data_IF_874508022684
#
_entry.id   IF_874508022684
#
_cell.length_a   1.000
_cell.length_b   1.000
_cell.length_c   1.000
_cell.angle_alpha   90.00
_cell.angle_beta   90.00
_cell.angle_gamma   90.00
#
_symmetry.space_group_name_H-M   'P 1'
#
loop_
_entity.id
_entity.type
_entity.pdbx_description
1 polymer ?
#
# COMPACT_ATOMS: atom_id res chain seq x y z
N UNK A 1 2.30 10.38 -14.77
CA UNK A 1 2.13 11.10 -13.48
C UNK A 1 2.98 12.09 -12.89
N UNK A 2 2.73 13.56 -14.04
CA UNK A 2 2.97 14.88 -13.46
C UNK A 2 2.70 14.72 -12.17
N UNK A 3 1.59 15.15 -11.49
CA UNK A 3 1.19 15.41 -9.90
C UNK A 3 2.24 14.63 -9.34
N UNK A 4 2.16 13.38 -9.52
CA UNK A 4 2.64 12.26 -8.51
C UNK A 4 4.28 12.57 -8.20
N UNK A 5 4.41 12.51 -9.67
CA UNK A 5 6.10 12.66 -9.62
C UNK A 5 6.35 13.69 -9.28
N UNK A 6 6.02 15.43 -9.42
CA UNK A 6 6.28 16.44 -8.90
C UNK A 6 5.86 16.41 -7.21
N UNK A 7 5.16 15.73 -6.64
CA UNK A 7 5.14 15.80 -4.91
C UNK A 7 5.84 14.86 -4.49
N UNK A 8 6.51 13.90 -5.18
CA UNK A 8 7.55 12.96 -4.29
C UNK A 8 9.22 13.88 -4.68
N UNK A 9 9.28 14.66 -5.81
CA UNK A 9 10.46 15.21 -5.94
C UNK A 9 10.39 16.43 -4.35
N UNK A 10 9.30 17.40 -4.36
CA UNK A 10 8.87 17.72 -3.05
C UNK A 10 9.05 17.12 -1.64
N UNK A 11 8.61 15.96 -1.51
CA UNK A 11 8.82 15.14 -0.39
C UNK A 11 10.37 14.17 -0.69
N UNK A 12 9.90 12.48 0.18
CA UNK A 12 11.03 12.19 0.81
C UNK A 12 10.50 10.80 -0.39
N UNK A 13 11.20 10.63 -1.24
CA UNK A 13 11.51 9.31 -1.98
C UNK A 13 12.81 8.63 -2.03
N UNK A 14 12.77 7.17 -2.06
CA UNK A 14 13.85 6.53 -2.05
C UNK A 14 13.75 6.02 -3.62
N UNK A 15 15.60 6.16 -3.97
CA UNK A 15 15.10 5.80 -5.40
C UNK A 15 16.37 5.28 -5.61
N UNK A 16 16.59 4.19 -6.74
CA UNK A 16 17.54 3.95 -6.92
C UNK A 16 18.74 4.36 -8.43
N UNK A 17 18.04 5.65 -8.51
CA UNK A 17 18.37 6.83 -8.86
C UNK A 17 18.94 7.92 -8.49
N UNK A 18 19.96 9.51 -8.90
CA UNK A 18 20.04 10.39 -8.48
C UNK A 18 18.64 11.40 -8.26
N UNK A 19 17.82 11.11 -9.07
CA UNK A 19 16.69 11.78 -9.66
C UNK A 19 15.49 11.18 -8.91
N UNK A 20 14.98 10.54 -9.75
CA UNK A 20 13.88 9.49 -9.36
C UNK A 20 13.71 7.84 -10.20
N UNK A 21 13.53 7.11 -9.16
CA UNK A 21 13.95 5.86 -9.50
C UNK A 21 13.26 4.78 -8.84
N UNK A 22 12.68 5.12 -7.86
CA UNK A 22 11.56 4.19 -7.12
C UNK A 22 12.22 2.65 -6.74
N UNK A 23 11.36 1.51 -6.25
CA UNK A 23 12.09 0.35 -5.55
C UNK A 23 12.10 -0.70 -7.01
N UNK A 24 13.19 -1.76 -6.50
CA UNK A 24 13.30 -2.78 -8.06
C UNK A 24 12.27 -4.11 -7.03
N UNK A 25 11.28 -4.43 -8.61
CA UNK A 25 10.43 -5.68 -8.22
C UNK A 25 11.16 -7.02 -8.40
N UNK A 26 10.99 -7.24 -7.19
CA UNK A 26 11.44 -8.93 -7.17
C UNK A 26 10.26 -10.10 -7.01
N UNK A 27 11.14 -11.50 -7.50
CA UNK A 27 10.06 -12.56 -7.07
C UNK A 27 9.09 -12.68 -6.36
N UNK A 28 7.91 -13.22 -6.44
CA UNK A 28 6.88 -12.57 -5.81
C UNK A 28 5.85 -11.85 -4.78
N UNK A 29 6.81 -10.43 -5.85
CA UNK A 29 6.07 -8.81 -5.91
C UNK A 29 5.33 -8.28 -6.76
N UNK A 30 5.43 -9.12 -7.97
CA UNK A 30 5.10 -8.97 -9.37
C UNK A 30 3.23 -8.81 -9.55
N UNK A 31 2.65 -8.53 -8.76
CA UNK A 31 0.90 -8.34 -8.67
C UNK A 31 0.07 -7.72 -7.45
N UNK A 32 -1.13 -7.26 -7.69
CA UNK A 32 -1.47 -6.72 -6.58
C UNK A 32 -1.44 -7.11 -4.73
N UNK A 33 -1.64 -8.17 -4.68
CA UNK A 33 -1.54 -9.00 -3.22
C UNK A 33 -0.20 -9.27 -3.12
N UNK A 34 0.48 -9.50 -4.09
CA UNK A 34 2.26 -9.90 -3.97
C UNK A 34 2.95 -9.09 -3.31
N UNK A 35 2.55 -7.79 -3.50
CA UNK A 35 3.63 -6.06 -3.61
C UNK A 35 2.84 -5.87 -2.36
N UNK A 36 1.28 -6.00 -2.13
CA UNK A 36 1.02 -5.54 -0.91
C UNK A 36 1.13 -6.89 0.40
N UNK A 37 1.55 -7.72 0.69
CA UNK A 37 2.14 -8.97 1.12
C UNK A 37 3.33 -8.23 1.34
N UNK A 38 4.59 -8.01 0.37
CA UNK A 38 5.65 -7.44 0.72
C UNK A 38 5.90 -6.42 1.30
N UNK A 39 5.16 -5.56 0.82
CA UNK A 39 5.09 -4.05 1.60
C UNK A 39 4.84 -4.66 3.27
N UNK A 40 3.55 -5.64 3.80
CA UNK A 40 3.28 -5.21 5.18
C UNK A 40 3.71 -6.48 6.43
N UNK A 41 4.44 -7.41 5.32
CA UNK A 41 5.10 -8.63 6.01
C UNK A 41 6.65 -9.05 5.43
N UNK A 42 7.14 -8.07 4.60
CA UNK A 42 8.41 -8.10 4.45
C UNK A 42 9.11 -9.44 4.22
N UNK A 43 7.89 -10.21 3.00
CA UNK A 43 8.24 -11.70 2.55
C UNK A 43 7.69 -11.64 1.09
N UNK A 44 8.50 -12.59 0.15
CA UNK A 44 8.16 -13.02 -1.17
C UNK A 44 6.78 -13.53 -0.72
N UNK A 45 5.46 -13.35 -2.11
CA UNK A 45 4.24 -14.01 -1.95
C UNK A 45 4.50 -15.41 -2.92
N UNK A 46 4.86 -16.33 -2.13
CA UNK A 46 4.68 -17.31 -2.98
C UNK A 46 3.30 -18.34 -2.72
N UNK A 47 2.69 -18.37 -3.55
CA UNK A 47 1.39 -19.10 -3.61
C UNK A 47 1.62 -20.58 -3.23
N UNK A 48 0.67 -21.51 -2.22
CA UNK A 48 1.05 -22.15 -2.59
C UNK A 48 0.38 -23.55 -3.33
N UNK A 49 -0.46 -22.66 -4.67
CA UNK A 49 -1.35 -23.30 -5.24
C UNK A 49 -1.21 -22.24 -6.86
N UNK A 50 -0.82 -22.65 -7.84
CA UNK A 50 -0.72 -21.58 -9.18
C UNK A 50 -2.15 -21.03 -9.34
N UNK A 51 -1.67 -19.38 -9.57
CA UNK A 51 -2.86 -18.62 -9.83
C UNK A 51 -3.42 -18.05 -9.02
N UNK A 52 -4.54 -17.04 -9.21
CA UNK A 52 -5.08 -16.06 -8.47
C UNK A 52 -5.78 -16.28 -7.14
N UNK A 53 -6.38 -17.95 -7.80
CA UNK A 53 -7.46 -18.44 -6.62
C UNK A 53 -6.84 -18.75 -5.09
N UNK A 54 -7.57 -18.18 -3.89
CA UNK A 54 -7.17 -18.06 -2.56
C UNK A 54 -8.08 -18.48 -2.04
N UNK A 55 -8.24 -19.99 -1.43
CA UNK A 55 -9.39 -20.82 -0.67
C UNK A 55 -9.83 -21.14 0.85
N UNK A 56 -8.21 -20.58 1.43
CA UNK A 56 -8.16 -20.60 2.85
C UNK A 56 -8.43 -20.08 3.80
N UNK A 57 -8.88 -20.17 4.93
CA UNK A 57 -9.77 -19.20 5.51
C UNK A 57 -9.05 -17.98 6.32
N UNK A 58 -7.64 -18.00 6.11
CA UNK A 58 -5.98 -17.57 7.26
C UNK A 58 -5.25 -17.44 5.96
N UNK A 59 -5.02 -16.02 5.67
CA UNK A 59 -3.68 -15.90 4.62
C UNK A 59 -1.90 -15.14 5.31
N UNK A 60 -1.25 -16.09 5.14
CA UNK A 60 0.32 -15.96 6.29
C UNK A 60 -0.28 -15.79 7.64
N UNK A 61 -1.15 -16.36 8.72
CA UNK A 61 -1.55 -15.72 9.93
C UNK A 61 -0.37 -15.77 10.64
N UNK A 62 0.53 -17.33 10.48
CA UNK A 62 1.77 -17.37 11.86
C UNK A 62 3.11 -15.97 11.46
N UNK A 63 2.57 -14.94 10.24
CA UNK A 63 3.83 -14.09 9.98
C UNK A 63 3.24 -12.62 10.72
N UNK A 64 4.44 -11.91 11.11
CA UNK A 64 4.12 -11.07 11.71
C UNK A 64 4.22 -9.71 10.80
N UNK A 65 3.10 -9.35 10.42
CA UNK A 65 2.94 -7.84 9.78
C UNK A 65 2.60 -6.62 10.05
N UNK A 66 2.72 -5.21 9.86
CA UNK A 66 2.72 -4.28 9.78
C UNK A 66 0.94 -4.14 10.73
N UNK A 67 0.19 -4.52 10.38
CA UNK A 67 -1.43 -4.88 10.41
C UNK A 67 -1.10 -5.40 11.91
N UNK A 68 -0.10 -6.43 12.44
CA UNK A 68 -0.06 -6.87 13.72
C UNK A 68 0.70 -5.89 14.65
N UNK A 69 1.70 -5.66 14.24
CA UNK A 69 2.54 -4.53 15.09
C UNK A 69 1.66 -3.22 15.38
N UNK A 70 0.69 -2.93 14.35
CA UNK A 70 0.08 -1.13 14.34
C UNK A 70 -0.98 -1.74 15.50
N UNK A 71 -1.76 -3.14 15.42
CA UNK A 71 -2.70 -2.88 16.12
C UNK A 71 -2.28 -3.44 17.61
N UNK A 72 -1.09 -4.22 17.73
CA UNK A 72 -0.38 -4.48 19.14
C UNK A 72 -0.18 -3.04 19.83
N UNK A 73 0.27 -1.48 18.90
CA UNK A 73 -0.15 -0.79 19.64
C UNK A 73 -0.91 0.26 19.45
N UNK A 74 -2.42 -0.08 19.79
CA UNK A 74 -3.53 0.56 19.69
C UNK A 74 -4.16 1.35 18.53
N UNK A 75 -3.23 1.16 17.10
CA UNK A 75 -4.01 1.75 16.14
C UNK A 75 -5.60 1.27 15.96
N UNK A 76 -6.57 1.93 15.41
CA UNK A 76 -7.42 1.93 14.64
C UNK A 76 -6.93 1.45 13.55
N UNK A 77 -7.37 0.39 12.72
CA UNK A 77 -7.15 -0.07 11.66
C UNK A 77 -8.07 0.18 10.58
N UNK A 78 -8.12 0.32 9.19
CA UNK A 78 -8.83 -0.15 8.45
C UNK A 78 -8.46 0.14 6.97
N UNK A 79 -8.84 -0.82 6.34
CA UNK A 79 -8.44 -1.05 4.75
C UNK A 79 -9.79 -0.53 3.74
N UNK A 80 -9.49 0.11 3.01
CA UNK A 80 -10.70 0.06 1.71
C UNK A 80 -9.90 -0.09 0.55
N UNK A 81 -10.99 -0.61 -0.37
CA UNK A 81 -10.87 -1.25 -2.05
C UNK A 81 -11.66 -1.05 -2.67
N UNK A 82 -11.57 -0.63 -4.08
CA UNK A 82 -12.57 -0.73 -4.66
C UNK A 82 -13.09 -2.27 -5.46
N UNK A 83 -12.71 -2.95 -5.37
CA UNK A 83 -12.82 -4.79 -6.05
C UNK A 83 -13.79 -5.56 -5.08
N UNK A 84 -14.04 -6.39 -5.55
CA UNK A 84 -14.53 -7.58 -4.38
C UNK A 84 -14.00 -8.35 -3.48
N UNK A 85 -14.35 -8.11 -2.04
CA UNK A 85 -13.16 -8.69 -0.95
C UNK A 85 -12.60 -10.04 -1.09
N UNK A 86 -13.24 -10.96 -1.55
CA UNK A 86 -13.04 -12.10 -1.15
C UNK A 86 -12.44 -12.39 -2.80
N UNK A 87 -11.52 -11.27 -3.85
CA UNK A 87 -10.66 -11.66 -5.06
C UNK A 87 -9.42 -11.73 -4.22
N UNK A 88 -8.57 -12.66 -4.54
CA UNK A 88 -7.38 -12.68 -4.47
C UNK A 88 -6.59 -13.28 -2.73
N UNK A 89 -7.53 -13.51 -2.11
CA UNK A 89 -7.13 -13.45 -0.95
C UNK A 89 -7.72 -12.11 -0.01
N UNK A 90 -8.06 -11.27 -0.77
CA UNK A 90 -7.23 -10.04 0.28
C UNK A 90 -8.47 -9.69 1.69
N UNK A 91 -9.41 -10.14 1.26
CA UNK A 91 -10.26 -10.48 3.10
C UNK A 91 -9.29 -11.31 3.70
N UNK A 92 -9.27 -12.35 3.78
CA UNK A 92 -8.57 -13.43 4.44
C UNK A 92 -6.64 -12.67 4.97
N UNK A 93 -6.28 -11.81 3.95
CA UNK A 93 -4.76 -11.26 4.28
C UNK A 93 -5.42 -9.84 5.72
N UNK A 94 -6.46 -9.31 5.33
CA UNK A 94 -6.41 -8.02 5.71
C UNK A 94 -7.23 -8.40 7.37
N UNK A 95 -7.98 -9.34 7.42
CA UNK A 95 -8.45 -10.16 8.66
C UNK A 95 -7.36 -10.55 9.75
N UNK A 96 -6.27 -11.70 9.15
CA UNK A 96 -5.55 -12.21 9.47
C UNK A 96 -4.71 -11.64 10.32
N UNK A 97 -4.57 -9.93 9.77
CA UNK A 97 -3.42 -9.15 10.22
C UNK A 97 -4.37 -8.31 11.30
N UNK A 98 -5.47 -8.11 11.68
CA UNK A 98 -6.45 -7.07 12.40
C UNK A 98 -7.22 -5.71 11.58
N UNK A 99 -6.77 -6.11 9.80
CA UNK A 99 -7.22 -4.87 9.34
C UNK A 99 -8.79 -5.45 9.04
N UNK A 100 -9.71 -4.65 9.44
CA UNK A 100 -10.95 -4.83 8.80
C UNK A 100 -11.03 -3.99 7.28
N UNK A 101 -11.69 -4.99 6.08
CA UNK A 101 -11.98 -4.45 4.92
C UNK A 101 -12.96 -4.00 4.70
N UNK A 102 -13.22 -2.99 3.78
CA UNK A 102 -13.95 -2.10 3.04
C UNK A 102 -13.89 -2.65 1.75
N UNK A 103 -15.20 -3.51 1.27
CA UNK A 103 -14.77 -3.79 -0.39
C UNK A 103 -16.21 -3.11 -1.09
N UNK A 104 -16.37 -3.74 -2.35
CA UNK A 104 -17.43 -3.47 -2.90
C UNK A 104 -18.66 -3.65 -2.69
N UNK A 105 -19.22 -4.88 -1.48
CA UNK A 105 -19.96 -5.58 -0.93
C UNK A 105 -20.53 -3.90 0.15
N UNK A 106 -19.61 -3.34 0.75
CA UNK A 106 -19.71 -2.34 1.72
C UNK A 106 -20.07 -1.21 1.41
N UNK A 107 -19.21 -1.06 -0.17
CA UNK A 107 -20.19 0.47 -1.24
C UNK A 107 -21.58 0.12 -1.51
N UNK A 108 -21.98 -0.94 -2.38
CA UNK A 108 -23.04 -1.29 -2.37
C UNK A 108 -24.14 -1.25 -1.65
N UNK A 109 -23.84 -2.09 0.24
CA UNK A 109 -25.33 -1.96 1.23
C UNK A 109 -24.83 -0.61 1.75
N UNK A 110 -24.12 0.55 1.85
CA UNK A 110 -24.03 1.50 2.52
C UNK A 110 -23.39 2.21 2.54
N UNK A 111 -22.74 2.52 1.75
CA UNK A 111 -22.35 3.76 1.28
C UNK A 111 -23.02 4.67 0.21
N UNK A 112 -23.55 4.16 -0.65
CA UNK A 112 -24.20 4.73 -1.76
C UNK A 112 -25.82 5.12 -1.41
N UNK A 113 -26.15 4.26 -0.72
CA UNK A 113 -27.38 4.73 0.03
C UNK A 113 -26.85 6.35 1.39
N UNK A 114 -26.10 6.03 1.89
CA UNK A 114 -25.83 7.04 2.97
C UNK A 114 -25.45 8.13 1.90
N UNK A 115 -24.79 8.38 0.84
CA UNK A 115 -24.25 9.71 0.15
C UNK A 115 -25.27 9.79 -0.82
N UNK A 116 -26.60 9.31 -1.23
CA UNK A 116 -27.14 9.64 -2.73
C UNK A 116 -26.49 9.57 -3.46
N UNK A 117 -25.76 8.30 -3.95
CA UNK A 117 -25.04 8.27 -5.22
C UNK A 117 -25.71 7.41 -6.19
N UNK A 118 -25.88 7.34 -7.40
CA UNK A 118 -26.64 6.51 -8.21
C UNK A 118 -25.70 5.24 -8.62
N UNK A 119 -26.50 4.22 -8.23
CA UNK A 119 -25.73 3.24 -7.84
C UNK A 119 -25.36 2.60 -9.57
N UNK A 120 -25.42 3.39 -10.67
CA UNK A 120 -25.20 2.99 -12.39
C UNK A 120 -23.91 3.56 -12.71
N UNK A 121 -23.30 4.60 -11.20
CA UNK A 121 -21.78 5.49 -12.08
C UNK A 121 -21.23 4.84 -10.61
N UNK A 122 -20.93 4.11 -9.66
CA UNK A 122 -20.12 4.00 -8.94
C UNK A 122 -19.03 3.04 -9.58
N UNK A 123 -19.02 2.22 -10.84
CA UNK A 123 -18.34 0.84 -10.94
C UNK A 123 -16.75 1.75 -12.34
N UNK A 124 -16.26 1.25 -11.97
CA UNK A 124 -14.84 1.21 -13.57
C UNK A 124 -15.32 -0.06 -14.21
N UNK A 125 -14.17 -0.70 -14.68
CA UNK A 125 -14.21 -1.73 -15.36
C UNK A 125 -13.84 -3.17 -14.83
N UNK A 126 -13.36 -2.67 -13.13
CA UNK A 126 -12.72 -3.85 -12.28
C UNK A 126 -13.12 -3.90 -10.74
N UNK A 127 -14.35 -2.60 -10.72
CA UNK A 127 -14.84 -2.06 -9.59
C UNK A 127 -15.32 -1.32 -9.01
N UNK A 128 -15.22 -0.99 -7.89
CA UNK A 128 -15.78 0.50 -7.84
C UNK A 128 -14.66 1.75 -7.79
N UNK A 129 -15.16 2.64 -8.52
CA UNK A 129 -13.39 3.61 -9.02
C UNK A 129 -13.34 4.16 -8.04
N UNK A 130 -12.07 4.47 -8.10
CA UNK A 130 -10.98 5.21 -7.43
C UNK A 130 -11.57 6.43 -6.45
N UNK A 131 -12.09 6.86 -7.16
CA UNK A 131 -12.94 8.61 -6.72
C UNK A 131 -13.59 8.15 -5.58
N UNK A 132 -14.59 6.71 -5.59
CA UNK A 132 -15.28 6.86 -4.45
C UNK A 132 -14.53 5.91 -3.28
N UNK A 133 -13.09 5.14 -3.46
CA UNK A 133 -12.82 4.83 -2.56
C UNK A 133 -11.70 5.76 -1.86
N UNK A 134 -10.88 7.08 -2.80
CA UNK A 134 -11.02 8.16 -2.09
C UNK A 134 -11.84 8.65 -0.90
N UNK A 135 -12.93 9.22 -1.44
CA UNK A 135 -14.20 9.78 -0.68
C UNK A 135 -14.17 9.10 0.46
N UNK A 136 -14.12 7.85 0.41
CA UNK A 136 -14.66 6.99 1.81
C UNK A 136 -13.54 7.26 2.95
N UNK A 137 -12.25 7.38 2.18
CA UNK A 137 -11.01 7.66 3.04
C UNK A 137 -11.61 9.74 3.68
N UNK A 138 -11.51 9.69 2.68
CA UNK A 138 -12.11 11.25 3.26
C UNK A 138 -12.93 10.96 4.14
N UNK A 139 -14.02 10.96 4.25
CA UNK A 139 -15.05 10.62 5.42
C UNK A 139 -14.56 9.53 6.50
N UNK A 140 -13.59 8.97 6.58
CA UNK A 140 -12.86 7.95 7.88
C UNK A 140 -12.15 8.81 8.38
N UNK A 141 -10.96 10.33 7.63
CA UNK A 141 -10.38 10.46 8.33
C UNK A 141 -10.71 12.33 8.71
N UNK A 142 -12.13 12.42 8.10
CA UNK A 142 -12.99 13.37 9.19
C UNK A 142 -13.80 12.96 10.33
N UNK A 143 -14.19 12.05 10.39
CA UNK A 143 -15.05 11.32 11.40
C UNK A 143 -13.76 10.67 12.39
N UNK A 144 -12.57 11.07 12.14
CA UNK A 144 -11.25 10.17 12.79
C UNK A 144 -11.09 11.97 13.64
N UNK A 145 -11.09 12.68 12.72
CA UNK A 145 -10.59 14.17 13.35
C UNK A 145 -11.75 14.65 14.52
N UNK A 146 -13.09 14.58 14.18
CA UNK A 146 -14.07 14.93 15.11
C UNK A 146 -14.26 14.42 16.32
N UNK A 147 -13.90 13.01 16.03
CA UNK A 147 -14.09 11.75 17.44
C UNK A 147 -13.06 11.82 18.24
N UNK A 148 -11.64 12.34 17.45
CA UNK A 148 -10.59 11.62 18.27
C UNK A 148 -9.59 12.82 18.54
N UNK A 149 -9.18 13.64 17.28
CA UNK A 149 -8.17 14.49 17.03
C UNK A 149 -8.39 16.06 17.52
N UNK A 150 -9.63 16.58 17.50
CA UNK A 150 -10.30 17.42 17.69
C UNK A 150 -10.83 17.35 19.55
N UNK A 151 -10.21 16.58 20.21
CA UNK A 151 -10.21 16.51 21.89
C UNK A 151 -8.75 16.75 22.33
N UNK A 152 -8.95 17.17 23.45
CA UNK A 152 -7.71 17.15 23.98
C UNK A 152 -7.06 15.32 24.03
N UNK A 153 -5.51 15.68 23.63
CA UNK A 153 -4.66 14.85 23.45
C UNK A 153 -4.30 14.51 25.06
N UNK A 154 -4.14 13.29 24.84
CA UNK A 154 -3.58 12.44 26.29
C UNK A 154 -2.60 11.52 25.71
N UNK A 155 -1.54 11.01 26.51
CA UNK A 155 -0.89 9.30 26.22
C UNK A 155 -1.53 8.57 25.16
N UNK A 156 -2.88 7.99 25.95
CA UNK A 156 -3.90 6.70 25.87
C UNK A 156 -4.76 7.60 24.17
N UNK A 157 -4.41 8.54 23.81
CA UNK A 157 -5.22 9.11 22.57
C UNK A 157 -5.00 8.23 21.23
N UNK A 158 -6.19 7.53 20.50
CA UNK A 158 -6.20 6.93 19.77
C UNK A 158 -5.35 7.18 18.36
N UNK A 159 -4.75 6.19 17.53
CA UNK A 159 -3.98 6.48 16.82
C UNK A 159 -4.70 5.76 15.21
N UNK A 160 -4.93 6.22 13.97
CA UNK A 160 -5.12 5.58 13.11
C UNK A 160 -3.91 5.02 12.38
N UNK A 161 -4.17 3.91 11.18
CA UNK A 161 -3.36 3.93 9.79
C UNK A 161 -4.81 3.45 9.02
N UNK A 162 -5.02 4.29 8.07
CA UNK A 162 -5.99 3.88 6.86
C UNK A 162 -5.36 3.35 5.77
N UNK A 163 -5.61 2.71 5.07
CA UNK A 163 -5.09 1.39 3.66
C UNK A 163 -6.28 1.52 2.81
N UNK A 164 -5.82 2.17 1.38
CA UNK A 164 -6.83 2.86 0.61
C UNK A 164 -5.69 2.22 -0.78
N UNK A 165 -6.64 0.87 -1.48
CA UNK A 165 -6.16 0.30 -2.52
C UNK A 165 -7.09 1.06 -3.52
N UNK A 166 -6.02 1.55 -5.00
CA UNK A 166 -6.93 2.10 -6.23
C UNK A 166 -7.10 0.76 -6.95
N UNK A 167 -7.52 1.25 -8.27
CA UNK A 167 -8.43 -0.05 -8.93
C UNK A 167 -8.20 0.73 -10.54
N UNK A 168 -8.78 1.72 -10.82
CA UNK A 168 -8.87 2.15 -12.32
C UNK A 168 -7.58 1.80 -12.91
N UNK A 169 -6.26 1.84 -12.70
CA UNK A 169 -5.24 1.48 -13.45
C UNK A 169 -5.13 0.26 -14.13
N UNK A 170 -5.90 -0.58 -13.90
CA UNK A 170 -5.50 -2.25 -13.90
C UNK A 170 -5.56 -2.53 -15.31
N UNK A 171 -4.45 -3.22 -15.86
CA UNK A 171 -5.02 -4.06 -17.16
C UNK A 171 -5.83 -5.05 -17.55
N UNK A 172 -6.31 -4.74 -18.82
CA UNK A 172 -5.61 -4.37 -20.07
C UNK A 172 -5.57 -2.99 -20.48
N UNK A 173 -6.55 -2.06 -20.40
CA UNK A 173 -6.76 -1.02 -20.76
C UNK A 173 -7.27 0.27 -19.49
N UNK A 174 -7.28 0.13 -17.94
CA UNK A 174 -7.57 0.80 -17.61
C UNK A 174 -9.04 0.92 -17.39
N UNK A 175 -9.42 2.21 -16.81
CA UNK A 175 -10.88 3.07 -16.77
C UNK A 175 -10.55 4.69 -16.47
N UNK A 176 -11.14 5.37 -17.07
CA UNK A 176 -11.12 6.72 -16.57
C UNK A 176 -12.34 7.36 -16.51
N UNK A 177 -12.28 7.96 -14.87
CA UNK A 177 -13.55 8.32 -14.89
C UNK A 177 -13.97 9.83 -15.30
N UNK A 178 -14.29 9.76 -16.61
CA UNK A 178 -14.95 10.68 -17.04
C UNK A 178 -15.92 11.79 -16.32
N UNK A 179 -16.05 11.73 -15.12
CA UNK A 179 -16.49 12.87 -14.31
C UNK A 179 -15.84 13.49 -13.54
N UNK A 180 -14.35 12.48 -13.56
CA UNK A 180 -13.62 13.31 -12.76
C UNK A 180 -12.42 14.00 -13.28
N UNK A 181 -12.33 13.60 -14.62
CA UNK A 181 -11.34 13.58 -15.57
C UNK A 181 -12.03 13.44 -16.96
N UNK A 182 -12.87 14.93 -17.51
CA UNK A 182 -13.32 14.82 -18.39
C UNK A 182 -12.55 15.05 -19.85
N UNK A 183 -11.23 15.53 -20.11
CA UNK A 183 -10.56 15.96 -20.81
C UNK A 183 -9.40 15.23 -21.39
N UNK A 184 -9.57 13.81 -20.61
CA UNK A 184 -8.20 13.14 -21.04
C UNK A 184 -9.09 11.99 -22.00
N UNK A 185 -8.38 11.25 -22.85
CA UNK A 185 -8.45 11.06 -24.49
C UNK A 185 -8.93 9.49 -24.45
N UNK A 186 -10.25 8.69 -24.49
CA UNK A 186 -10.76 7.56 -25.25
C UNK A 186 -9.61 6.71 -26.00
N UNK A 187 -8.60 7.16 -26.97
CA UNK A 187 -7.98 6.59 -27.80
C UNK A 187 -6.63 5.95 -26.60
N UNK A 188 -6.19 6.91 -26.08
CA UNK A 188 -5.11 6.56 -25.22
C UNK A 188 -5.92 5.63 -23.20
N UNK A 189 -6.31 4.53 -23.62
CA UNK A 189 -7.31 4.51 -22.23
C UNK A 189 -6.42 4.10 -20.96
N UNK A 190 -5.44 3.56 -21.73
CA UNK A 190 -3.87 2.70 -20.49
C UNK A 190 -3.45 4.20 -19.71
N UNK A 191 -3.17 4.72 -20.65
CA UNK A 191 -2.79 6.18 -20.03
C UNK A 191 -3.50 7.09 -19.78
N UNK A 192 -5.23 7.67 -20.38
CA UNK A 192 -5.70 8.48 -19.51
C UNK A 192 -6.17 7.70 -18.19
N UNK A 193 -6.18 6.82 -17.73
CA UNK A 193 -6.51 5.61 -16.60
C UNK A 193 -5.04 6.13 -15.54
N UNK A 194 -4.27 6.08 -15.91
CA UNK A 194 -2.53 6.41 -15.06
C UNK A 194 -3.04 8.16 -14.93
N UNK A 195 -2.92 8.80 -15.85
CA UNK A 195 -3.11 10.31 -15.77
C UNK A 195 -4.37 10.57 -14.47
N UNK A 196 -5.66 9.76 -15.33
CA UNK A 196 -6.20 10.05 -13.87
C UNK A 196 -6.31 10.09 -12.53
N UNK A 197 -5.89 8.49 -12.22
CA UNK A 197 -5.34 7.71 -11.15
C UNK A 197 -4.53 8.89 -10.33
N UNK A 198 -3.33 9.67 -10.99
CA UNK A 198 -2.15 10.53 -10.85
C UNK A 198 -3.00 11.73 -10.26
N UNK A 199 -4.02 12.57 -11.15
CA UNK A 199 -4.59 13.28 -10.27
C UNK A 199 -5.38 13.25 -9.62
N UNK A 200 -6.33 11.93 -9.26
CA UNK A 200 -7.41 12.22 -8.26
C UNK A 200 -6.57 11.39 -6.73
N UNK A 201 -5.56 11.03 -6.88
CA UNK A 201 -4.04 10.78 -5.68
C UNK A 201 -3.61 12.31 -5.01
N UNK A 202 -3.29 12.73 -5.84
CA UNK A 202 -3.31 14.38 -5.84
C UNK A 202 -3.93 15.17 -5.56
N UNK A 203 -4.90 14.71 -5.69
CA UNK A 203 -5.72 15.65 -5.50
C UNK A 203 -6.37 15.68 -3.50
N UNK A 204 -6.45 14.13 -3.14
CA UNK A 204 -6.89 13.17 -2.10
C UNK A 204 -5.83 13.76 -0.66
N UNK A 205 -4.15 13.76 -1.41
CA UNK A 205 -3.13 14.57 -0.60
C UNK A 205 -3.36 15.95 -0.46
N UNK A 206 -3.53 16.70 -0.92
CA UNK A 206 -3.55 18.28 -1.25
C UNK A 206 -4.73 18.44 -0.26
N UNK A 207 -6.13 17.57 -0.32
CA UNK A 207 -7.15 17.81 0.75
C UNK A 207 -6.56 17.34 2.09
N UNK A 208 -5.76 16.33 2.14
CA UNK A 208 -5.48 16.07 3.52
C UNK A 208 -4.34 17.15 4.00
N UNK A 209 -3.71 17.23 3.28
CA UNK A 209 -2.47 18.53 3.78
C UNK A 209 -3.10 19.36 4.40
N UNK A 210 -3.92 20.03 4.08
CA UNK A 210 -5.19 21.29 4.69
C UNK A 210 -6.09 20.80 5.45
N UNK A 211 -5.64 20.01 6.45
CA UNK A 211 -6.59 19.09 7.45
C UNK A 211 -5.65 19.17 8.87
N UNK A 212 -6.60 19.60 10.09
CA UNK A 212 -5.47 19.86 11.13
C UNK A 212 -5.04 18.47 11.56
N UNK A 213 -5.31 17.40 11.22
CA UNK A 213 -4.45 16.14 11.28
C UNK A 213 -3.20 15.81 10.81
N UNK A 214 -2.98 16.57 9.63
CA UNK A 214 -1.99 17.01 8.62
C UNK A 214 -0.81 16.36 9.91
N UNK A 215 -0.59 17.48 10.08
CA UNK A 215 0.74 17.70 11.06
C UNK A 215 1.11 16.33 11.70
N UNK A 216 -0.02 15.61 12.25
CA UNK A 216 1.04 14.37 12.73
C UNK A 216 0.41 13.03 12.16
N UNK A 217 0.75 13.10 10.95
CA UNK A 217 0.16 12.17 9.99
C UNK A 217 0.92 12.16 9.02
N UNK A 218 1.31 10.54 8.73
CA UNK A 218 2.76 10.06 7.81
C UNK A 218 1.81 9.79 6.68
N UNK A 219 1.66 10.18 5.76
CA UNK A 219 0.76 10.02 3.94
C UNK A 219 2.26 9.01 3.38
N UNK A 220 1.57 8.05 2.57
CA UNK A 220 2.49 6.63 1.82
C UNK A 220 2.00 6.62 0.91
N UNK A 221 2.35 7.00 -0.46
CA UNK A 221 2.24 6.29 -1.37
C UNK A 221 2.84 5.45 -2.05
N UNK A 222 2.25 4.63 -2.50
CA UNK A 222 2.96 3.16 -2.84
C UNK A 222 2.72 2.57 -4.44
N UNK A 223 2.99 3.02 -5.51
CA UNK A 223 3.05 1.59 -6.18
C UNK A 223 2.74 0.00 -5.82
N UNK A 224 1.97 -0.70 -6.14
CA UNK A 224 1.84 -1.86 -5.98
C UNK A 224 3.03 -3.12 -6.37
N UNK A 225 2.80 -2.61 -7.95
CA UNK A 225 3.77 -3.60 -8.66
C UNK A 225 3.97 -2.83 -10.07
N UNK A 226 5.00 -3.04 -11.00
CA UNK A 226 5.26 -2.76 -12.40
C UNK A 226 4.05 -2.93 -13.14
N UNK A 227 3.78 -2.28 -14.06
CA UNK A 227 2.44 -2.19 -15.12
C UNK A 227 2.90 -3.86 -15.86
N UNK A 228 1.61 -4.91 -16.09
CA UNK A 228 1.87 -5.55 -16.79
C UNK A 228 1.10 -5.88 -18.25
N UNK A 229 1.06 -4.17 -18.48
CA UNK A 229 0.52 -4.20 -19.70
C UNK A 229 1.88 -3.90 -20.80
N UNK A 230 1.69 -5.12 -21.97
CA UNK A 230 2.74 -5.28 -23.03
C UNK A 230 3.01 -4.73 -23.91
N UNK A 231 3.90 -3.85 -24.17
CA UNK A 231 3.62 -2.96 -25.41
C UNK A 231 3.50 -1.22 -25.07
N UNK A 232 3.83 -1.11 -23.97
CA UNK A 232 3.27 0.02 -23.49
C UNK A 232 4.14 1.27 -23.41
N UNK A 233 5.50 0.38 -22.38
CA UNK A 233 6.58 1.15 -22.40
C UNK A 233 7.56 0.49 -23.61
N UNK A 234 8.48 1.32 -23.76
CA UNK A 234 9.75 0.90 -24.61
C UNK A 234 10.60 -0.11 -24.22
N UNK A 235 10.89 -0.98 -25.00
CA UNK A 235 11.37 -2.29 -24.42
C UNK A 235 12.85 -2.22 -23.46
N UNK A 236 13.43 -0.98 -23.60
CA UNK A 236 14.45 -0.72 -22.58
C UNK A 236 14.28 0.37 -21.50
N UNK A 237 13.09 0.44 -21.21
CA UNK A 237 12.73 1.38 -19.94
C UNK A 237 13.04 1.11 -18.73
N UNK A 238 13.85 1.73 -18.55
CA UNK A 238 14.52 1.29 -16.63
C UNK A 238 13.06 2.11 -16.15
N UNK A 239 11.97 0.65 -15.46
CA UNK A 239 10.90 0.60 -14.22
C UNK A 239 11.72 0.42 -13.66
N UNK A 240 10.64 1.24 -12.46
CA UNK A 240 11.10 0.88 -11.15
C UNK A 240 9.49 0.99 -10.42
N UNK A 241 8.85 0.50 -8.89
CA UNK A 241 8.10 0.50 -8.15
C UNK A 241 7.84 2.30 -7.55
N UNK A 242 6.55 3.12 -7.82
CA UNK A 242 6.86 4.30 -7.33
C UNK A 242 6.84 4.19 -5.66
N UNK A 243 7.58 5.31 -5.07
CA UNK A 243 7.37 5.22 -3.53
C UNK A 243 7.41 6.87 -3.58
N UNK A 244 6.58 7.80 -2.22
CA UNK A 244 6.59 8.79 -1.68
C UNK A 244 6.13 8.83 -0.63
N UNK A 245 7.04 9.53 0.60
CA UNK A 245 6.51 9.77 2.27
C UNK A 245 6.37 11.25 2.35
N UNK A 246 5.26 11.20 2.71
CA UNK A 246 5.05 12.71 2.97
C UNK A 246 4.96 13.09 4.38
N UNK A 247 5.69 13.71 4.98
CA UNK A 247 4.93 14.06 6.47
C UNK A 247 5.77 13.05 7.16
N UNK A 248 6.79 12.30 6.79
CA UNK A 248 7.68 11.24 7.64
C UNK A 248 8.00 11.81 8.72
N UNK A 249 8.13 11.33 10.63
CA UNK A 249 8.62 10.92 11.43
C UNK A 249 9.82 10.02 11.77
N UNK A 250 11.03 10.00 10.39
CA UNK A 250 12.19 9.22 10.18
C UNK A 250 12.93 9.10 11.78
N UNK A 251 13.40 8.44 12.40
CA UNK A 251 14.30 8.05 13.40
C UNK A 251 15.79 8.72 12.80
N UNK A 252 16.37 8.59 11.37
CA UNK A 252 17.10 9.31 10.62
C UNK A 252 16.69 10.20 9.72
N UNK A 253 17.35 11.03 9.82
CA UNK A 253 17.10 12.38 8.98
C UNK A 253 17.44 11.93 7.27
N UNK A 254 16.76 11.86 6.28
CA UNK A 254 16.74 11.45 5.51
C UNK A 254 17.48 12.11 4.66
N UNK A 255 19.07 11.95 4.50
CA UNK A 255 20.05 12.82 3.25
C UNK A 255 20.16 12.18 2.45
N UNK A 256 20.59 12.77 1.12
CA UNK A 256 20.35 12.52 0.14
C UNK A 256 21.00 11.17 0.00
N UNK A 257 22.19 10.92 0.59
CA UNK A 257 23.31 9.88 0.07
C UNK A 257 22.79 8.53 0.59
N UNK A 258 22.13 8.67 2.00
CA UNK A 258 20.72 7.54 2.15
C UNK A 258 19.64 7.51 0.89
N UNK A 259 19.21 8.00 0.46
CA UNK A 259 17.38 7.89 -0.21
C UNK A 259 17.86 7.83 -1.82
N UNK A 260 18.96 8.52 -2.38
CA UNK A 260 19.40 8.34 -3.28
C UNK A 260 20.14 7.57 -4.26
N UNK A 261 20.40 6.86 -5.11
CA UNK A 261 21.19 5.64 -5.88
C UNK A 261 21.31 4.75 -4.92
N UNK A 262 19.88 4.22 -4.33
CA UNK A 262 19.92 3.30 -3.47
C UNK A 262 18.77 1.81 -4.27
N UNK A 263 19.76 0.97 -3.93
CA UNK A 263 18.88 -0.53 -4.58
C UNK A 263 17.84 -0.21 -3.69
N UNK A 264 16.59 -0.79 -3.45
CA UNK A 264 15.40 -1.26 -3.01
C UNK A 264 14.66 -1.96 -3.09
N UNK A 265 14.17 -2.52 -2.66
CA UNK A 265 13.15 -3.51 -2.60
C UNK A 265 11.51 -3.36 -2.46
N UNK A 266 10.80 -4.12 -2.81
CA UNK A 266 8.73 -4.14 -1.83
C UNK A 266 9.53 -4.51 0.05
N UNK A 267 10.45 -5.66 0.22
CA UNK A 267 10.48 -6.04 1.85
C UNK A 267 11.05 -4.82 2.35
N UNK A 268 11.42 -3.65 1.90
CA UNK A 268 12.67 -2.33 2.77
C UNK A 268 11.82 -1.61 3.10
N UNK A 269 10.51 -1.46 2.07
CA UNK A 269 9.66 -0.30 2.67
C UNK A 269 8.93 -1.02 3.55
N UNK A 270 8.46 -1.96 3.84
CA UNK A 270 7.97 -2.28 5.52
C UNK A 270 8.75 -1.58 6.49
N UNK A 271 10.24 -2.16 6.52
CA UNK A 271 10.49 -0.98 8.00
C UNK A 271 10.57 0.49 7.44
N UNK A 272 10.59 1.05 6.72
CA UNK A 272 10.31 2.41 5.95
C UNK A 272 9.17 3.14 6.89
N UNK A 273 8.16 2.28 6.43
CA UNK A 273 6.48 2.29 6.85
C UNK A 273 6.33 2.43 8.89
N UNK A 274 7.32 1.36 9.68
CA UNK A 274 7.63 1.82 10.64
C UNK A 274 8.06 2.95 11.10
N UNK A 275 9.41 3.21 10.53
CA UNK A 275 10.45 4.67 10.68
C UNK A 275 9.69 5.83 10.29
N UNK A 276 9.13 5.47 9.24
CA UNK A 276 8.19 7.21 8.99
C UNK A 276 7.08 7.84 10.06
N UNK A 277 6.48 6.66 10.67
CA UNK A 277 6.07 6.64 12.24
C UNK A 277 6.23 7.25 13.28
N UNK A 278 7.84 6.88 13.14
CA UNK A 278 8.66 7.46 14.52
C UNK A 278 9.03 6.21 15.53
N UNK A 279 8.94 5.01 14.77
CA UNK A 279 9.10 3.47 15.40
C UNK A 279 10.20 3.11 14.94
N UNK A 280 11.93 3.05 15.30
CA UNK A 280 12.89 2.95 14.76
C UNK A 280 12.90 1.45 15.13
N UNK A 281 12.98 1.42 13.59
CA UNK A 281 13.52 -0.25 13.08
C UNK A 281 14.53 -0.13 12.05
N UNK A 282 15.77 -1.54 12.39
CA UNK A 282 16.56 -1.50 11.80
C UNK A 282 16.66 -2.71 10.35
N UNK A 283 15.30 -3.44 11.05
CA UNK A 283 15.21 -4.46 9.82
C UNK A 283 13.69 -5.14 10.31
N UNK A 284 12.92 -5.80 9.35
CA UNK A 284 11.29 -6.02 9.21
C UNK A 284 11.54 -7.61 8.58
N UNK A 285 11.51 -8.76 8.75
CA UNK A 285 11.24 -9.46 7.78
C UNK A 285 12.94 -9.87 6.78
N UNK A 286 12.47 -9.86 5.67
CA UNK A 286 13.65 -9.46 4.31
C UNK A 286 14.30 -8.08 4.45
N UNK A 287 13.12 -6.94 4.99
CA UNK A 287 13.48 -5.58 4.44
C UNK A 287 14.55 -5.02 5.53
N UNK A 288 15.13 -4.21 4.71
CA UNK A 288 16.22 -3.44 5.90
C UNK A 288 15.95 -2.06 5.41
N UNK A 289 15.81 -1.17 6.99
CA UNK A 289 16.11 -0.24 6.73
C UNK A 289 17.12 0.60 5.58
N UNK A 290 17.02 1.49 4.94
CA UNK A 290 17.85 1.86 4.22
C UNK A 290 18.72 3.32 5.18
N UNK A 291 17.65 3.70 5.71
CA UNK A 291 18.43 5.10 6.38
C UNK A 291 19.39 4.59 7.93
N UNK A 292 19.55 3.00 8.01
CA UNK A 292 20.40 2.63 8.45
C UNK A 292 21.69 1.76 8.52
N UNK A 293 21.70 1.39 6.81
CA UNK A 293 21.97 0.59 6.40
C UNK A 293 22.34 0.48 5.05
N UNK A 294 23.06 -0.88 4.50
CA UNK A 294 22.91 -1.41 3.64
C UNK A 294 21.50 -2.51 3.37
N UNK A 295 20.72 -2.46 1.94
CA UNK A 295 19.26 -3.22 1.81
C UNK A 295 20.20 -4.56 1.26
N UNK A 296 19.12 -5.73 1.56
CA UNK A 296 19.70 -6.95 1.03
C UNK A 296 19.98 -7.57 -0.44
N UNK A 297 19.37 -6.44 -1.33
CA UNK A 297 19.55 -6.28 -2.31
C UNK A 297 20.51 -5.25 -2.86
N UNK A 298 20.89 -4.99 -2.02
CA UNK A 298 22.38 -4.17 -2.33
C UNK A 298 23.96 -4.77 -1.84
N UNK A 299 23.33 -5.70 -1.09
CA UNK A 299 24.52 -6.49 -0.81
C UNK A 299 24.80 -7.83 -1.63
N UNK A 300 23.45 -8.57 -1.97
CA UNK A 300 23.50 -9.49 -3.02
C UNK A 300 23.35 -9.37 -4.35
N UNK A 301 22.86 -8.21 -4.85
CA UNK A 301 22.28 -8.18 -5.76
C UNK A 301 21.28 -8.66 -6.47
N UNK A 302 20.21 -8.61 -7.97
CA UNK A 302 18.91 -8.33 -7.88
C UNK A 302 18.99 -10.15 -8.57
N UNK A 303 19.93 -10.67 -9.15
CA UNK A 303 20.50 -11.99 -9.54
C UNK A 303 20.36 -13.15 -8.38
N UNK A 304 21.26 -13.00 -7.41
CA UNK A 304 21.35 -14.07 -6.37
C UNK A 304 20.08 -13.63 -5.39
N UNK A 305 19.80 -12.47 -5.44
CA UNK A 305 18.42 -12.33 -4.26
C UNK A 305 17.37 -13.05 -4.78
N UNK A 306 17.30 -12.65 -6.45
CA UNK A 306 15.84 -13.93 -6.74
C UNK A 306 16.24 -14.70 -6.79
N UNK A 307 17.40 -15.51 -6.99
CA UNK A 307 17.71 -17.07 -6.90
C UNK A 307 17.52 -17.74 -5.66
N UNK A 308 17.17 -16.92 -4.89
CA UNK A 308 17.39 -17.21 -2.68
C UNK A 308 15.68 -16.96 -2.66
N UNK A 309 15.54 -16.24 -2.97
CA UNK A 309 13.66 -15.98 -3.17
C UNK A 309 12.98 -17.03 -3.38
N UNK A 310 13.61 -17.70 -4.40
CA UNK A 310 12.83 -18.83 -6.03
C UNK A 310 13.22 -20.12 -5.15
N UNK A 311 13.57 -20.37 -4.15
CA UNK A 311 14.22 -21.43 -3.28
C UNK A 311 13.11 -22.03 -1.93
N UNK A 312 13.00 -23.31 -1.65
CA UNK A 312 11.94 -24.28 -0.71
C UNK A 312 12.63 -23.19 0.72
N UNK A 313 11.26 -22.81 1.50
CA UNK A 313 11.67 -22.81 2.85
C UNK A 313 10.91 -23.87 3.87
N UNK A 314 10.89 -23.93 4.75
CA UNK A 314 10.61 -25.01 5.47
C UNK A 314 9.93 -23.55 6.65
N UNK A 315 10.57 -22.41 6.75
CA UNK A 315 10.51 -21.77 8.05
C UNK A 315 9.35 -20.65 7.09
N UNK A 316 9.67 -20.31 5.53
CA UNK A 316 8.29 -19.75 5.17
C UNK A 316 7.23 -20.52 5.09
N UNK A 317 7.05 -21.92 4.48
CA UNK A 317 5.89 -22.57 4.73
C UNK A 317 5.59 -22.49 5.76
N UNK A 318 5.88 -22.43 7.32
CA UNK A 318 5.39 -22.62 8.33
C UNK A 318 4.61 -21.33 8.64
N UNK A 319 4.60 -20.01 8.33
CA UNK A 319 3.98 -18.33 8.03
C UNK A 319 2.37 -18.78 7.36
N UNK A 320 2.22 -20.21 6.99
CA UNK A 320 0.94 -20.12 6.29
C UNK A 320 -0.04 -21.12 7.42
N UNK A 321 0.80 -21.60 8.34
CA UNK A 321 -0.11 -22.39 9.61
C UNK A 321 -0.81 -21.51 10.09
N UNK A 322 -2.41 -21.58 10.36
CA UNK A 322 -2.44 -21.27 12.00
C UNK A 322 -2.20 -20.49 13.09
N UNK A 323 -2.02 -19.25 13.51
CA UNK A 323 -1.66 -19.06 14.67
C UNK A 323 -3.24 -18.90 15.90
N UNK A 324 -3.64 -20.17 16.64
CA UNK A 324 -4.54 -20.19 17.29
C UNK A 324 -4.26 -19.27 18.60
N UNK A 325 -2.99 -18.62 18.43
CA UNK A 325 -2.58 -17.78 19.88
C UNK A 325 -3.35 -16.10 19.19
N UNK A 326 -3.06 -15.96 17.81
CA UNK A 326 -3.09 -14.54 17.62
C UNK A 326 -4.47 -13.81 18.26
N UNK A 327 -5.60 -13.78 18.02
CA UNK A 327 -6.77 -13.66 18.10
C UNK A 327 -7.10 -13.56 19.10
N UNK A 328 -6.82 -14.67 20.32
CA UNK A 328 -6.94 -14.79 21.41
C UNK A 328 -6.80 -13.24 22.05
N UNK A 329 -7.27 -12.99 22.83
CA UNK A 329 -7.36 -11.45 23.56
C UNK A 329 -6.54 -12.41 25.18
N UNK A 330 -5.14 -12.19 24.85
CA UNK A 330 -4.87 -12.51 26.53
C UNK A 330 -5.71 -11.92 27.41
N UNK A 331 -6.48 -12.30 28.39
CA UNK A 331 -6.82 -11.98 29.47
C UNK A 331 -5.47 -11.59 30.72
N UNK A 332 -5.53 -10.33 30.41
CA UNK A 332 -4.17 -9.92 31.44
C UNK A 332 -5.26 -9.78 32.68
N UNK A 333 -4.16 -10.90 33.75
CA UNK A 333 -4.84 -10.49 35.15
C UNK A 333 -4.10 -9.10 35.87
#
# INVERSE_FOLDING_TARGET
MPNLSTLATQHINFSSTQTFGGTTQLAGTGWTIAGLTSYMCAVPLKLPIGGNSFSRGHFLESATCIGDVLHSLGYTLQAVQGSDTAFSGMLQFFNSHFIPLKGAKYFDEQYLSAHNINPQTKNGIWGIKDALVLNEGKLFLQEWQERYYNKEKTQESPRFALFLATLDTHHPNGFTDKQNCPNLSDETPYQSSILCADKLISEFIDWAQKQDFYKDTTIIVLGDHLSMKQNFFPQDTKRAVFNAFINPSFSTNPQPELIKNRQLSHFDISALILDSIGLEVEAFGLGRNPLKGKTLLEEFGAQEFNKALNQSSRFYDSLWKPDFTKHTKKETK
#
